data_IF_943756751387
#
_entry.id   IF_943756751387
#
_cell.length_a   1.000
_cell.length_b   1.000
_cell.length_c   1.000
_cell.angle_alpha   90.00
_cell.angle_beta   90.00
_cell.angle_gamma   90.00
#
_symmetry.space_group_name_H-M   'P 1'
#
loop_
_entity.id
_entity.type
_entity.pdbx_description
1 polymer ?
#
# COMPACT_ATOMS: atom_id res chain seq x y z
N UNK A 1 -60.25 13.31 -49.96
CA UNK A 1 -59.44 14.29 -51.02
C UNK A 1 -58.65 14.75 -51.55
N UNK A 2 -57.72 14.77 -52.47
CA UNK A 2 -56.74 14.82 -53.27
C UNK A 2 -55.36 14.25 -53.06
N UNK A 3 -55.04 13.13 -53.63
CA UNK A 3 -53.99 13.09 -54.30
C UNK A 3 -52.45 13.13 -54.20
N UNK A 4 -51.74 12.10 -53.95
CA UNK A 4 -51.10 11.57 -55.26
C UNK A 4 -49.65 12.27 -55.79
N UNK A 5 -48.50 11.68 -55.61
CA UNK A 5 -47.74 11.29 -56.91
C UNK A 5 -46.73 10.75 -56.70
N UNK A 6 -45.98 10.05 -57.36
CA UNK A 6 -44.53 9.00 -57.27
C UNK A 6 -43.27 9.20 -57.96
N UNK A 7 -42.37 8.66 -57.60
CA UNK A 7 -41.45 7.79 -58.64
C UNK A 7 -39.82 7.94 -58.18
N UNK A 8 -39.64 6.80 -58.05
CA UNK A 8 -37.92 5.98 -58.22
C UNK A 8 -36.94 6.68 -58.19
N UNK A 9 -35.93 6.10 -57.30
CA UNK A 9 -34.52 5.01 -57.60
C UNK A 9 -33.34 5.85 -58.25
N UNK A 10 -32.45 6.02 -58.04
CA UNK A 10 -31.11 5.31 -58.30
C UNK A 10 -29.96 6.05 -57.59
N UNK A 11 -28.67 5.11 -57.22
CA UNK A 11 -27.45 5.10 -56.61
C UNK A 11 -26.27 5.37 -57.41
N UNK A 12 -25.75 6.09 -57.00
CA UNK A 12 -24.53 6.94 -58.21
C UNK A 12 -22.66 6.92 -57.19
N UNK A 13 -22.15 5.66 -57.56
CA UNK A 13 -20.79 6.03 -57.32
C UNK A 13 -20.14 7.38 -57.78
N UNK A 14 -18.93 8.02 -57.27
CA UNK A 14 -17.98 8.49 -58.08
C UNK A 14 -17.02 8.67 -57.10
N UNK A 15 -15.79 8.07 -57.33
CA UNK A 15 -14.23 7.87 -57.19
C UNK A 15 -13.88 9.14 -57.92
N UNK A 16 -12.65 9.30 -57.37
CA UNK A 16 -11.66 9.85 -58.03
C UNK A 16 -10.08 10.61 -57.30
N UNK A 17 -9.11 9.72 -57.52
CA UNK A 17 -7.93 10.05 -57.25
C UNK A 17 -7.27 10.81 -58.99
N UNK A 18 -5.98 11.26 -58.45
CA UNK A 18 -5.32 11.63 -59.47
C UNK A 18 -4.04 12.42 -59.34
N UNK A 19 -3.06 11.71 -58.91
CA UNK A 19 -1.29 11.66 -58.96
C UNK A 19 -0.69 13.54 -59.33
N UNK A 20 0.08 13.70 -58.48
CA UNK A 20 1.25 13.35 -58.26
C UNK A 20 2.23 14.25 -59.00
N UNK A 21 3.34 15.01 -58.68
CA UNK A 21 4.75 15.76 -59.14
C UNK A 21 5.78 16.05 -58.26
N UNK A 22 6.30 15.40 -58.84
CA UNK A 22 8.01 14.87 -58.13
C UNK A 22 8.83 16.25 -58.02
N UNK A 23 9.55 16.85 -56.92
CA UNK A 23 10.93 17.13 -57.30
C UNK A 23 11.74 16.60 -55.99
N UNK A 24 12.67 16.33 -56.40
CA UNK A 24 13.71 15.61 -55.98
C UNK A 24 14.62 16.90 -56.34
N UNK A 25 15.99 17.19 -55.29
CA UNK A 25 16.82 16.74 -54.34
C UNK A 25 17.80 17.53 -53.58
N UNK A 26 17.70 17.10 -52.45
CA UNK A 26 19.15 17.40 -51.98
C UNK A 26 19.33 17.68 -50.55
N UNK A 27 20.48 16.88 -50.03
CA UNK A 27 20.95 16.53 -48.54
C UNK A 27 22.02 17.58 -48.21
N UNK A 28 21.39 17.83 -47.17
CA UNK A 28 22.61 18.22 -45.86
C UNK A 28 22.10 17.59 -44.65
N UNK A 29 23.13 16.55 -43.79
CA UNK A 29 23.39 16.40 -42.70
C UNK A 29 23.38 17.29 -41.83
N UNK A 30 22.84 17.55 -40.77
CA UNK A 30 23.03 18.81 -39.98
C UNK A 30 22.46 18.05 -38.30
N UNK A 31 23.42 17.08 -37.66
CA UNK A 31 23.41 16.49 -36.22
C UNK A 31 22.46 17.53 -35.22
N UNK A 32 21.17 16.93 -35.19
CA UNK A 32 20.52 17.71 -34.13
C UNK A 32 20.95 16.84 -32.47
N UNK A 33 21.91 17.90 -32.35
CA UNK A 33 22.34 17.29 -30.54
C UNK A 33 20.37 17.40 -29.94
N UNK A 34 20.82 16.17 -29.10
CA UNK A 34 19.35 16.27 -28.31
C UNK A 34 20.03 17.21 -26.85
N UNK A 35 19.36 18.37 -27.38
CA UNK A 35 19.52 19.34 -25.75
C UNK A 35 18.46 18.35 -24.98
N UNK A 36 18.49 18.14 -23.79
CA UNK A 36 18.05 17.36 -22.71
C UNK A 36 17.62 19.24 -22.04
N UNK A 37 16.04 19.15 -22.60
CA UNK A 37 15.67 20.55 -21.36
C UNK A 37 15.48 19.92 -20.31
N UNK A 38 16.07 20.84 -19.38
CA UNK A 38 16.30 20.47 -17.64
C UNK A 38 14.92 20.34 -17.35
N UNK A 39 13.80 19.10 -16.97
CA UNK A 39 12.81 18.91 -16.13
C UNK A 39 13.16 20.19 -15.04
N UNK A 40 12.45 21.41 -15.11
CA UNK A 40 12.48 21.96 -13.42
C UNK A 40 11.16 21.43 -13.05
N UNK A 41 12.13 21.19 -11.66
CA UNK A 41 11.59 20.29 -10.68
C UNK A 41 11.16 21.37 -9.53
N UNK A 42 9.93 21.56 -9.58
CA UNK A 42 9.14 23.06 -8.45
C UNK A 42 9.22 21.90 -7.17
N UNK A 43 10.14 22.12 -6.51
CA UNK A 43 10.70 21.80 -4.53
C UNK A 43 8.93 22.06 -3.79
N UNK A 44 8.41 21.46 -3.33
CA UNK A 44 7.63 21.76 -2.12
C UNK A 44 7.86 22.28 -0.92
N UNK A 45 7.34 23.60 -0.51
CA UNK A 45 8.66 24.25 0.13
C UNK A 45 8.06 23.91 1.73
N UNK A 46 8.16 22.90 2.30
CA UNK A 46 7.93 22.82 3.41
C UNK A 46 8.03 24.11 4.34
N UNK A 47 6.47 24.32 5.66
CA UNK A 47 7.03 25.64 6.42
C UNK A 47 7.41 24.92 7.60
N UNK A 48 6.57 23.31 7.93
CA UNK A 48 6.86 22.68 9.40
C UNK A 48 8.79 22.98 9.73
N UNK A 49 9.12 22.89 10.73
CA UNK A 49 10.69 22.93 11.46
C UNK A 49 10.82 21.10 11.04
N UNK A 50 12.11 21.19 10.63
CA UNK A 50 13.01 19.82 10.67
C UNK A 50 14.47 20.05 11.10
N UNK A 51 15.20 19.32 11.72
CA UNK A 51 16.51 19.29 11.90
C UNK A 51 17.43 19.34 11.06
N UNK A 52 16.92 18.65 9.68
CA UNK A 52 17.42 18.38 8.54
C UNK A 52 16.69 18.70 7.44
N UNK A 53 17.54 18.25 5.74
CA UNK A 53 16.98 18.78 4.74
C UNK A 53 16.12 17.77 4.40
N UNK A 54 14.48 17.76 4.28
CA UNK A 54 13.72 16.66 3.72
C UNK A 54 14.25 16.12 2.05
N UNK A 55 14.58 15.03 1.92
CA UNK A 55 14.53 13.67 0.72
C UNK A 55 13.54 14.82 -0.48
N UNK A 56 14.28 14.83 -1.28
CA UNK A 56 12.95 15.30 -2.97
C UNK A 56 12.46 13.92 -2.59
N UNK A 57 11.35 14.26 -3.81
CA UNK A 57 10.37 12.92 -4.26
C UNK A 57 11.42 11.73 -5.15
N UNK A 58 12.33 12.53 -5.99
CA UNK A 58 13.37 11.35 -6.57
C UNK A 58 14.15 11.05 -5.43
N UNK A 59 14.76 11.32 -4.63
CA UNK A 59 15.86 10.64 -3.51
C UNK A 59 15.17 9.41 -2.54
N UNK A 60 13.48 10.45 -2.00
CA UNK A 60 12.63 9.39 -1.59
C UNK A 60 12.54 7.58 -2.12
N UNK A 61 12.29 7.57 -3.70
CA UNK A 61 11.91 7.17 -4.23
C UNK A 61 13.54 6.09 -4.29
N UNK A 62 14.57 6.80 -4.97
CA UNK A 62 16.15 6.08 -4.86
C UNK A 62 16.38 5.17 -3.63
N UNK A 63 16.00 5.64 -2.55
CA UNK A 63 16.33 5.63 -1.20
C UNK A 63 15.16 4.18 -0.67
N UNK A 64 14.22 4.35 -1.15
CA UNK A 64 13.07 2.92 -1.19
C UNK A 64 13.49 1.74 -2.02
N UNK A 65 13.52 2.45 -3.08
CA UNK A 65 13.86 1.33 -4.01
C UNK A 65 15.41 0.39 -4.34
N UNK A 66 16.53 0.95 -3.40
CA UNK A 66 17.59 0.44 -3.61
C UNK A 66 17.68 -1.04 -2.57
N UNK A 67 16.89 -0.49 -1.64
CA UNK A 67 16.98 -1.44 -0.71
C UNK A 67 17.08 -2.93 -1.02
N UNK A 68 17.65 -3.78 -0.47
CA UNK A 68 17.50 -5.77 -0.66
C UNK A 68 16.30 -6.19 -0.32
N UNK A 69 15.44 -6.24 -1.39
CA UNK A 69 13.82 -6.50 -1.01
C UNK A 69 13.65 -7.76 -1.66
N UNK A 70 14.81 -8.55 -2.07
CA UNK A 70 14.78 -10.01 -2.14
C UNK A 70 14.45 -10.99 -1.29
N UNK A 71 15.13 -10.06 -0.21
CA UNK A 71 14.70 -11.29 0.92
C UNK A 71 13.03 -11.26 1.97
N UNK A 72 12.81 -10.45 1.15
CA UNK A 72 11.52 -9.78 2.00
C UNK A 72 10.59 -10.70 0.61
N UNK A 73 10.42 -10.42 -0.54
CA UNK A 73 10.07 -11.47 -1.60
C UNK A 73 9.97 -12.83 -1.02
N UNK A 74 10.86 -13.20 -0.78
CA UNK A 74 11.22 -15.01 -0.39
C UNK A 74 10.68 -15.12 0.82
N UNK A 75 10.74 -14.09 2.11
CA UNK A 75 9.82 -14.37 3.24
C UNK A 75 8.13 -14.44 2.91
N UNK A 76 8.09 -13.34 2.29
CA UNK A 76 6.67 -13.67 2.07
C UNK A 76 5.97 -14.78 1.29
N UNK A 77 6.60 -14.95 0.02
CA UNK A 77 6.46 -16.13 -0.69
C UNK A 77 6.76 -17.56 0.34
N UNK A 78 7.23 -17.81 1.36
CA UNK A 78 7.36 -19.05 2.35
C UNK A 78 5.86 -18.96 3.20
N UNK A 79 5.71 -18.00 3.89
CA UNK A 79 4.72 -17.44 4.53
C UNK A 79 3.45 -17.72 3.37
N UNK A 80 3.12 -17.22 2.57
CA UNK A 80 1.70 -17.68 1.55
C UNK A 80 2.09 -19.13 1.34
N UNK A 81 3.04 -19.56 1.10
CA UNK A 81 2.53 -21.16 0.68
C UNK A 81 3.02 -22.05 2.46
N UNK A 82 2.89 -21.54 3.24
CA UNK A 82 2.69 -21.81 4.37
C UNK A 82 3.90 -22.65 4.79
N UNK A 83 4.82 -22.32 4.89
CA UNK A 83 6.13 -22.93 5.20
C UNK A 83 6.80 -22.03 6.37
N UNK A 84 6.56 -20.76 6.02
CA UNK A 84 6.54 -20.09 7.64
C UNK A 84 5.60 -19.22 7.77
N UNK A 85 5.52 -18.55 9.26
CA UNK A 85 4.54 -17.62 9.72
C UNK A 85 5.19 -16.43 10.17
N UNK A 86 3.94 -15.80 10.09
CA UNK A 86 4.34 -14.14 10.24
C UNK A 86 4.98 -14.05 11.61
N UNK A 87 4.39 -14.35 12.55
CA UNK A 87 5.03 -14.68 14.20
C UNK A 87 6.88 -14.90 14.13
N UNK A 88 7.28 -15.57 12.90
CA UNK A 88 8.65 -15.88 12.73
C UNK A 88 9.18 -14.28 12.69
N UNK A 89 8.89 -13.56 12.09
CA UNK A 89 9.61 -12.43 12.38
C UNK A 89 9.67 -11.64 13.59
N UNK A 90 9.08 -11.57 14.58
CA UNK A 90 9.29 -11.25 15.62
C UNK A 90 9.47 -12.04 16.92
N UNK A 91 10.70 -12.64 16.28
CA UNK A 91 10.88 -14.35 17.38
C UNK A 91 9.93 -14.76 17.87
N UNK A 92 10.57 -16.19 18.09
CA UNK A 92 9.66 -17.51 18.71
C UNK A 92 9.77 -16.76 20.31
N UNK A 93 9.51 -15.72 20.93
CA UNK A 93 9.37 -15.67 22.66
C UNK A 93 7.82 -16.36 22.44
N UNK A 94 8.13 -17.51 23.47
CA UNK A 94 7.20 -18.52 23.80
C UNK A 94 6.01 -17.53 24.90
N UNK A 95 5.40 -16.46 23.66
CA UNK A 95 3.85 -15.98 24.41
C UNK A 95 3.12 -16.86 23.37
N UNK A 96 1.94 -18.17 24.09
CA UNK A 96 1.36 -19.18 23.24
C UNK A 96 0.35 -17.80 23.31
N UNK A 97 0.10 -16.82 22.63
CA UNK A 97 -1.14 -15.88 22.68
C UNK A 97 -0.43 -15.42 21.12
N UNK A 98 0.68 -14.93 20.34
CA UNK A 98 0.17 -15.06 19.00
C UNK A 98 0.09 -15.80 18.00
N UNK A 99 1.10 -17.54 18.11
CA UNK A 99 1.20 -17.95 17.25
C UNK A 99 -0.16 -18.69 17.27
N UNK A 100 -0.53 -18.84 18.12
CA UNK A 100 -2.00 -19.54 18.33
C UNK A 100 -3.20 -18.83 17.84
N UNK A 101 -3.42 -17.51 17.39
CA UNK A 101 -4.34 -16.69 17.04
C UNK A 101 -4.57 -16.65 15.55
N UNK A 102 -3.05 -16.56 14.76
CA UNK A 102 -3.53 -16.33 13.10
C UNK A 102 -3.92 -17.55 12.66
N UNK A 103 -4.15 -18.56 12.98
CA UNK A 103 -4.66 -19.95 13.12
C UNK A 103 -6.12 -20.12 13.93
N UNK A 104 -6.49 -19.33 15.41
CA UNK A 104 -7.44 -19.61 15.91
C UNK A 104 -8.50 -18.60 15.15
N UNK A 105 -8.11 -17.39 14.60
CA UNK A 105 -9.50 -16.81 13.39
C UNK A 105 -10.33 -17.32 12.89
N UNK A 106 -10.11 -18.68 12.56
CA UNK A 106 -11.31 -19.35 12.36
C UNK A 106 -12.59 -19.52 12.92
N UNK A 107 -12.64 -19.76 14.62
CA UNK A 107 -13.43 -20.17 15.18
C UNK A 107 -14.48 -19.32 15.61
N UNK A 108 -13.88 -18.05 15.30
CA UNK A 108 -15.28 -16.85 15.68
C UNK A 108 -16.10 -16.13 14.70
N UNK A 109 -15.89 -17.35 13.47
CA UNK A 109 -16.99 -16.91 12.22
C UNK A 109 -18.60 -17.70 12.66
N UNK A 110 -18.12 -19.03 13.48
CA UNK A 110 -19.71 -19.42 13.87
C UNK A 110 -20.99 -18.43 14.15
N UNK A 111 -20.33 -17.12 14.98
CA UNK A 111 -21.27 -16.18 15.29
C UNK A 111 -21.92 -15.80 13.74
N UNK A 112 -21.39 -15.94 12.63
CA UNK A 112 -22.06 -15.45 10.99
C UNK A 112 -22.76 -16.38 10.79
N UNK A 113 -22.65 -17.86 11.23
CA UNK A 113 -23.33 -18.94 10.51
C UNK A 113 -24.83 -18.61 11.65
N UNK A 114 -26.09 -18.68 10.38
CA UNK A 114 -27.13 -19.58 11.15
C UNK A 114 -28.38 -17.99 11.61
N UNK A 115 -27.99 -17.48 11.32
CA UNK A 115 -29.35 -15.85 11.71
C UNK A 115 -29.95 -15.46 10.53
N UNK A 116 -30.56 -16.59 9.62
CA UNK A 116 -31.37 -16.29 8.98
C UNK A 116 -31.65 -17.79 9.28
N UNK A 117 -33.16 -17.70 9.45
CA UNK A 117 -34.27 -18.02 9.71
C UNK A 117 -34.52 -19.23 8.40
N UNK A 118 -34.49 -20.21 8.83
CA UNK A 118 -34.43 -20.98 6.99
C UNK A 118 -36.32 -20.64 6.22
N UNK A 119 -36.52 -19.25 5.91
CA UNK A 119 -37.39 -19.32 5.20
C UNK A 119 -37.29 -20.33 4.19
N UNK A 120 -38.15 -21.26 3.51
CA UNK A 120 -38.21 -21.55 2.65
C UNK A 120 -37.84 -20.93 1.04
N UNK A 121 -36.73 -19.81 0.61
CA UNK A 121 -36.62 -18.98 -0.22
C UNK A 121 -36.57 -20.09 -2.00
N UNK A 122 -37.44 -19.49 -3.06
CA UNK A 122 -37.71 -19.94 -3.72
C UNK A 122 -36.72 -19.60 -5.24
N UNK A 123 -35.88 -19.63 -6.04
CA UNK A 123 -36.16 -19.06 -7.00
C UNK A 123 -34.64 -18.50 -7.17
N UNK A 124 -34.37 -17.34 -7.75
CA UNK A 124 -33.15 -16.45 -7.16
C UNK A 124 -32.66 -16.24 -5.72
N UNK A 125 -33.81 -16.70 -4.85
CA UNK A 125 -33.00 -16.80 -3.63
C UNK A 125 -32.27 -17.60 -2.92
N UNK A 126 -32.60 -18.78 -3.74
CA UNK A 126 -31.87 -20.47 -3.51
C UNK A 126 -30.60 -20.40 -3.50
N UNK A 127 -29.87 -19.53 -3.52
CA UNK A 127 -28.56 -19.63 -3.79
C UNK A 127 -27.65 -19.71 -2.68
N UNK A 128 -26.48 -20.92 -3.01
CA UNK A 128 -25.35 -20.78 -2.05
C UNK A 128 -24.37 -19.74 -2.37
N UNK A 129 -23.94 -19.32 -1.26
CA UNK A 129 -22.67 -17.93 -1.12
C UNK A 129 -21.57 -18.97 -0.12
N UNK A 130 -20.28 -18.43 -1.00
CA UNK A 130 -19.08 -19.49 -0.45
C UNK A 130 -18.35 -17.61 -0.25
N UNK A 131 -17.76 -17.88 1.38
CA UNK A 131 -16.57 -17.02 1.52
C UNK A 131 -15.10 -18.28 1.00
N UNK A 132 -14.45 -17.18 0.39
CA UNK A 132 -13.09 -18.25 0.14
C UNK A 132 -11.69 -16.89 0.88
N UNK A 133 -11.09 -17.27 1.58
CA UNK A 133 -9.78 -16.90 2.03
C UNK A 133 -8.96 -17.75 1.29
N UNK A 134 -8.53 -16.38 0.25
CA UNK A 134 -6.82 -16.23 -0.44
C UNK A 134 -5.40 -16.13 0.04
N UNK A 135 -4.33 -16.57 0.08
CA UNK A 135 -3.03 -16.26 0.25
C UNK A 135 -2.38 -16.37 -1.43
N UNK A 136 -1.49 -15.08 -1.96
CA UNK A 136 -1.24 -14.68 -2.47
C UNK A 136 0.26 -14.13 -3.06
N UNK A 137 1.29 -14.66 -3.32
CA UNK A 137 2.44 -13.46 -3.67
C UNK A 137 1.91 -12.57 -4.34
N UNK A 138 2.70 -11.16 -4.28
CA UNK A 138 2.09 -10.22 -5.15
C UNK A 138 3.23 -10.14 -6.03
N UNK A 139 4.63 -10.61 -6.20
CA UNK A 139 5.17 -10.70 -6.96
C UNK A 139 4.65 -11.51 -8.59
N UNK A 140 4.16 -12.52 -8.25
CA UNK A 140 3.54 -13.36 -9.42
C UNK A 140 2.09 -12.62 -10.06
N UNK A 141 1.84 -11.63 -9.85
CA UNK A 141 0.32 -10.94 -10.39
C UNK A 141 0.64 -9.32 -10.29
N UNK A 142 0.16 -9.06 -11.44
CA UNK A 142 -0.34 -7.58 -11.83
C UNK A 142 -1.53 -6.79 -10.74
N UNK A 143 -1.41 -7.14 -9.52
CA UNK A 143 -2.46 -7.27 -8.51
C UNK A 143 -3.87 -8.07 -8.74
N UNK A 144 -4.49 -7.53 -7.60
CA UNK A 144 -5.71 -8.73 -7.68
C UNK A 144 -6.92 -8.18 -9.27
N UNK A 145 -7.35 -6.98 -9.17
CA UNK A 145 -8.25 -6.35 -9.89
C UNK A 145 -8.25 -7.11 -11.55
N UNK A 146 -9.01 -8.01 -12.11
CA UNK A 146 -9.04 -8.42 -13.41
C UNK A 146 -9.09 -6.90 -14.83
N UNK A 147 -7.68 -7.43 -15.35
CA UNK A 147 -7.24 -6.51 -16.62
C UNK A 147 -7.17 -7.18 -17.66
N UNK A 148 -7.67 -6.71 -19.35
CA UNK A 148 -7.20 -7.20 -20.29
C UNK A 148 -5.59 -7.61 -20.26
N UNK A 149 -5.29 -8.52 -20.59
CA UNK A 149 -3.86 -8.89 -21.19
C UNK A 149 -2.87 -9.01 -19.76
N UNK A 150 -2.68 -9.43 -18.72
CA UNK A 150 -2.64 -9.05 -17.29
C UNK A 150 -2.49 -9.83 -16.50
N UNK A 151 -1.79 -10.75 -16.19
CA UNK A 151 -2.22 -11.82 -14.94
C UNK A 151 -1.95 -11.73 -13.60
N UNK A 152 -3.93 -11.71 -13.22
CA UNK A 152 -4.07 -10.83 -12.05
C UNK A 152 -5.03 -12.24 -11.28
N UNK A 153 -4.50 -11.72 -9.82
CA UNK A 153 -5.48 -13.06 -9.19
C UNK A 153 -6.90 -12.94 -9.19
N UNK A 154 -7.47 -12.09 -9.80
CA UNK A 154 -9.15 -12.36 -9.56
C UNK A 154 -9.22 -12.81 -11.40
N UNK A 155 -8.63 -12.80 -12.01
CA UNK A 155 -8.83 -13.60 -13.38
C UNK A 155 -8.81 -15.20 -13.41
N UNK A 156 -7.75 -15.90 -12.77
CA UNK A 156 -7.50 -17.03 -12.58
C UNK A 156 -8.49 -17.41 -11.28
N UNK A 157 -8.94 -17.02 -10.01
CA UNK A 157 -10.14 -17.50 -9.60
C UNK A 157 -11.21 -17.67 -9.96
N UNK A 158 -11.48 -16.43 -11.10
CA UNK A 158 -12.73 -16.40 -11.38
C UNK A 158 -12.83 -16.97 -13.03
N UNK A 159 -11.79 -17.56 -13.29
CA UNK A 159 -11.13 -18.68 -14.11
C UNK A 159 -11.63 -19.81 -13.68
N UNK A 160 -10.88 -20.58 -12.65
CA UNK A 160 -11.32 -21.62 -12.05
C UNK A 160 -12.77 -21.93 -11.48
N UNK A 161 -13.56 -21.01 -10.70
CA UNK A 161 -14.51 -20.81 -10.49
C UNK A 161 -15.53 -20.90 -11.61
N UNK A 162 -14.96 -21.19 -13.18
CA UNK A 162 -15.89 -20.75 -13.90
C UNK A 162 -16.27 -22.69 -14.03
N UNK A 163 -15.72 -23.49 -13.72
CA UNK A 163 -16.51 -25.39 -12.93
C UNK A 163 -17.51 -24.69 -12.34
N UNK A 164 -17.94 -23.97 -11.41
CA UNK A 164 -19.39 -24.13 -10.66
C UNK A 164 -20.28 -23.75 -10.82
N UNK A 165 -20.27 -22.28 -12.01
CA UNK A 165 -21.52 -21.28 -12.41
C UNK A 165 -22.64 -22.50 -12.77
N UNK A 166 -23.86 -21.79 -12.32
CA UNK A 166 -25.02 -22.65 -12.87
C UNK A 166 -25.46 -22.40 -14.48
N UNK A 167 -26.26 -23.72 -14.96
CA UNK A 167 -26.42 -23.51 -16.50
C UNK A 167 -26.83 -22.33 -17.09
N UNK A 168 -27.96 -21.44 -15.82
CA UNK A 168 -28.18 -20.35 -16.54
C UNK A 168 -27.19 -19.63 -17.19
N UNK A 169 -26.47 -19.08 -16.23
CA UNK A 169 -24.97 -18.41 -15.92
C UNK A 169 -23.95 -18.61 -16.93
N UNK A 170 -24.05 -19.96 -17.55
CA UNK A 170 -23.19 -20.85 -18.37
C UNK A 170 -23.45 -20.49 -20.08
N UNK A 171 -25.14 -20.71 -19.75
CA UNK A 171 -25.97 -20.48 -21.31
C UNK A 171 -25.74 -18.81 -21.75
N UNK A 172 -25.60 -18.34 -20.55
CA UNK A 172 -25.91 -16.62 -21.23
C UNK A 172 -24.35 -16.07 -20.87
N UNK A 173 -22.84 -16.92 -20.92
CA UNK A 173 -21.87 -16.50 -20.93
C UNK A 173 -21.77 -17.17 -22.70
N UNK A 174 -22.18 -18.15 -22.91
CA UNK A 174 -22.11 -18.66 -24.28
C UNK A 174 -22.43 -18.22 -25.27
N UNK A 175 -23.92 -17.30 -25.03
CA UNK A 175 -24.79 -16.57 -26.06
C UNK A 175 -23.94 -14.91 -25.88
N UNK A 176 -23.48 -14.68 -25.45
CA UNK A 176 -21.98 -13.54 -25.23
C UNK A 176 -20.87 -13.83 -25.83
N UNK A 177 -20.52 -14.70 -26.03
CA UNK A 177 -19.34 -15.57 -26.71
C UNK A 177 -17.98 -15.04 -25.64
N UNK A 178 -18.28 -15.26 -24.75
CA UNK A 178 -17.71 -15.09 -23.16
C UNK A 178 -17.08 -16.71 -22.56
N UNK A 179 -15.95 -16.28 -22.18
CA UNK A 179 -16.04 -17.49 -21.62
C UNK A 179 -16.32 -18.06 -20.01
N UNK A 180 -16.47 -19.46 -19.80
CA UNK A 180 -17.16 -19.87 -19.14
C UNK A 180 -16.32 -19.22 -17.10
N UNK A 181 -16.63 -17.88 -16.75
CA UNK A 181 -16.08 -17.58 -15.66
C UNK A 181 -17.41 -17.56 -14.58
N UNK A 182 -16.55 -17.57 -13.25
CA UNK A 182 -17.22 -17.57 -11.81
C UNK A 182 -17.07 -16.04 -11.84
N UNK A 183 -17.58 -15.52 -11.16
CA UNK A 183 -17.41 -13.35 -10.72
C UNK A 183 -17.23 -13.70 -9.03
N UNK A 184 -16.20 -13.40 -8.51
CA UNK A 184 -15.61 -13.11 -7.62
C UNK A 184 -15.72 -11.23 -7.01
N UNK A 185 -15.68 -11.40 -5.83
CA UNK A 185 -16.17 -10.23 -5.29
C UNK A 185 -15.12 -10.03 -4.10
N UNK A 186 -14.31 -8.94 -3.91
CA UNK A 186 -13.04 -8.93 -2.73
C UNK A 186 -13.56 -8.23 -1.67
N UNK A 187 -12.56 -8.38 -0.82
CA UNK A 187 -12.80 -7.30 0.57
C UNK A 187 -12.01 -6.34 0.59
N UNK A 188 -11.07 -6.10 -0.16
CA UNK A 188 -10.30 -4.86 -0.78
C UNK A 188 -8.96 -5.38 -1.58
N UNK A 189 -8.88 -4.36 -2.70
CA UNK A 189 -8.38 -4.80 -4.02
C UNK A 189 -6.75 -4.50 -3.67
N UNK A 190 -5.36 -5.22 -4.07
CA UNK A 190 -4.40 -5.05 -3.92
C UNK A 190 -3.70 -4.44 -5.22
N UNK A 191 -3.01 -3.97 -5.08
CA UNK A 191 -2.17 -3.03 -6.27
C UNK A 191 -0.83 -4.50 -6.78
N UNK A 192 -0.41 -3.89 -8.16
CA UNK A 192 0.65 -5.19 -8.38
C UNK A 192 1.81 -5.25 -7.39
N UNK A 193 2.21 -5.94 -7.25
CA UNK A 193 3.26 -6.10 -6.40
C UNK A 193 2.97 -6.96 -4.57
N UNK A 194 2.09 -6.35 -4.60
CA UNK A 194 1.20 -6.19 -2.98
C UNK A 194 1.03 -7.48 -2.94
N UNK A 195 1.29 -8.36 -1.32
CA UNK A 195 1.01 -10.09 -1.20
C UNK A 195 -0.02 -9.82 -0.73
N UNK A 196 -0.80 -11.02 -0.34
CA UNK A 196 -1.86 -11.32 0.78
C UNK A 196 -1.75 -12.73 1.67
N UNK A 197 -1.96 -12.45 2.75
CA UNK A 197 -1.96 -13.88 3.64
C UNK A 197 -3.52 -14.34 3.59
N UNK A 198 -4.14 -13.44 4.01
CA UNK A 198 -5.79 -13.99 3.97
C UNK A 198 -6.72 -12.77 3.65
N UNK A 199 -6.49 -12.57 1.93
CA UNK A 199 -7.25 -11.78 1.51
C UNK A 199 -8.55 -12.60 1.00
N UNK A 200 -10.19 -11.84 1.20
CA UNK A 200 -11.06 -12.65 1.70
C UNK A 200 -11.43 -12.07 0.03
N UNK A 201 -12.53 -12.92 -0.39
CA UNK A 201 -13.38 -12.91 -1.51
C UNK A 201 -14.53 -13.91 -1.44
N UNK A 202 -15.68 -13.19 -1.98
CA UNK A 202 -16.73 -14.25 -2.03
C UNK A 202 -17.22 -14.75 -3.40
N UNK A 203 -17.69 -15.78 -3.68
CA UNK A 203 -18.49 -16.36 -5.06
C UNK A 203 -19.91 -17.01 -4.41
N UNK A 204 -20.99 -17.31 -5.63
CA UNK A 204 -22.08 -17.38 -4.99
C UNK A 204 -22.52 -18.56 -6.40
N UNK A 205 -23.26 -19.29 -6.43
CA UNK A 205 -24.09 -20.33 -7.28
C UNK A 205 -25.18 -20.93 -6.73
N UNK A 206 -25.89 -21.09 -7.85
CA UNK A 206 -27.32 -21.82 -8.34
C UNK A 206 -27.29 -22.92 -8.02
N UNK A 207 -25.80 -24.05 -8.38
CA UNK A 207 -25.70 -25.48 -7.78
C UNK A 207 -25.42 -25.42 -6.47
N UNK A 208 -26.19 -26.97 -5.78
CA UNK A 208 -26.20 -26.99 -4.90
C UNK A 208 -25.45 -28.21 -4.44
N UNK A 209 -24.40 -29.03 -5.98
CA UNK A 209 -23.93 -30.18 -5.82
C UNK A 209 -22.51 -29.70 -5.06
N UNK A 210 -22.31 -28.21 -5.08
CA UNK A 210 -20.82 -27.88 -4.84
C UNK A 210 -20.41 -28.01 -3.98
N UNK A 211 -19.33 -28.21 -3.59
CA UNK A 211 -18.67 -28.71 -1.82
C UNK A 211 -17.65 -27.02 -1.46
N UNK A 212 -17.40 -26.90 -0.36
CA UNK A 212 -16.55 -25.93 -0.19
C UNK A 212 -14.94 -26.64 -0.87
N UNK A 213 -14.33 -28.20 -0.39
CA UNK A 213 -13.68 -28.98 -0.61
C UNK A 213 -13.10 -28.85 -2.63
N UNK A 214 -14.42 -28.69 -3.50
CA UNK A 214 -13.69 -28.74 -4.64
C UNK A 214 -13.68 -27.18 -5.32
N UNK A 215 -14.05 -26.45 -4.46
CA UNK A 215 -13.54 -25.21 -4.64
C UNK A 215 -11.96 -24.88 -4.32
N UNK A 216 -11.95 -25.36 -3.32
CA UNK A 216 -10.51 -25.26 -2.66
C UNK A 216 -9.46 -26.16 -3.72
N UNK A 217 -9.56 -27.30 -4.30
CA UNK A 217 -9.17 -28.15 -5.42
C UNK A 217 -8.83 -26.86 -6.27
N UNK A 218 -9.65 -26.55 -6.73
CA UNK A 218 -9.57 -26.18 -8.55
C UNK A 218 -8.81 -25.09 -8.62
N UNK A 219 -9.30 -23.93 -7.30
CA UNK A 219 -8.10 -22.88 -7.07
C UNK A 219 -6.52 -23.31 -7.12
N UNK A 220 -6.82 -23.99 -6.28
CA UNK A 220 -5.02 -24.35 -5.59
C UNK A 220 -4.41 -25.30 -6.87
N UNK A 221 -5.08 -25.90 -7.73
CA UNK A 221 -4.56 -26.07 -9.09
C UNK A 221 -3.82 -25.15 -9.77
N UNK A 222 -4.64 -24.09 -9.96
CA UNK A 222 -4.77 -22.96 -10.90
C UNK A 222 -3.45 -22.12 -11.28
N UNK A 223 -2.80 -21.82 -10.12
CA UNK A 223 -1.56 -21.50 -9.51
C UNK A 223 -0.52 -21.69 -8.52
N UNK A 224 0.00 -23.24 -8.36
CA UNK A 224 0.46 -23.46 -7.19
C UNK A 224 1.63 -22.92 -7.64
N UNK A 225 2.17 -22.69 -5.82
CA UNK A 225 3.41 -22.04 -4.99
C UNK A 225 2.84 -20.96 -5.30
N UNK A 226 2.11 -19.93 -5.93
CA UNK A 226 1.51 -18.67 -6.03
C UNK A 226 0.64 -17.55 -5.58
N UNK A 227 -0.50 -18.90 -5.91
CA UNK A 227 -1.64 -18.33 -5.05
C UNK A 227 -2.01 -20.00 -4.44
N UNK A 228 -2.52 -19.78 -3.01
CA UNK A 228 -3.60 -20.71 -2.05
C UNK A 228 -4.62 -20.49 -1.70
N UNK A 229 -5.12 -21.33 -1.89
CA UNK A 229 -7.00 -21.43 -0.92
C UNK A 229 -6.55 -21.53 0.54
N UNK A 230 -6.64 -20.77 1.66
CA UNK A 230 -6.55 -20.89 3.20
C UNK A 230 -7.79 -21.73 3.44
N UNK A 231 -8.73 -21.22 3.29
CA UNK A 231 -10.18 -22.25 3.75
C UNK A 231 -11.17 -21.27 2.84
N UNK A 232 -12.53 -22.42 2.88
CA UNK A 232 -13.55 -21.92 1.90
C UNK A 232 -14.58 -22.19 2.90
N UNK A 233 -15.56 -21.58 3.53
CA UNK A 233 -16.88 -21.55 3.86
C UNK A 233 -18.25 -21.51 3.54
N UNK A 234 -19.30 -22.03 3.65
CA UNK A 234 -20.75 -21.26 3.07
C UNK A 234 -21.24 -20.16 3.94
N UNK A 235 -21.42 -19.18 3.41
CA UNK A 235 -21.76 -18.06 4.58
C UNK A 235 -23.30 -17.56 4.05
N UNK A 236 -24.03 -16.64 4.76
CA UNK A 236 -24.97 -16.04 4.80
C UNK A 236 -24.97 -15.66 2.94
N UNK A 237 -26.44 -15.01 2.46
CA UNK A 237 -26.39 -14.87 1.22
C UNK A 237 -25.98 -13.14 1.59
N UNK A 238 -26.21 -12.64 2.55
CA UNK A 238 -26.31 -10.96 2.62
C UNK A 238 -24.35 -10.35 3.22
N UNK A 239 -23.59 -12.00 2.59
CA UNK A 239 -22.10 -11.66 3.37
C UNK A 239 -21.72 -10.61 2.19
N UNK A 240 -21.14 -9.78 2.33
CA UNK A 240 -19.97 -9.11 0.94
C UNK A 240 -19.02 -8.85 1.78
N UNK A 241 -17.40 -9.21 0.96
CA UNK A 241 -16.84 -9.25 1.48
C UNK A 241 -16.35 -7.99 2.01
N UNK A 242 -16.41 -6.89 1.29
CA UNK A 242 -16.34 -5.46 1.20
C UNK A 242 -17.00 -5.04 2.07
N UNK A 243 -18.10 -4.59 1.99
CA UNK A 243 -18.81 -3.85 3.20
C UNK A 243 -19.46 -4.55 4.19
N UNK A 244 -19.44 -5.57 4.50
CA UNK A 244 -19.37 -6.64 5.59
C UNK A 244 -18.07 -6.30 6.19
N UNK A 245 -17.11 -6.00 5.63
CA UNK A 245 -16.00 -5.65 6.91
C UNK A 245 -15.28 -4.81 7.40
N UNK A 246 -14.98 -4.88 8.83
CA UNK A 246 -15.17 -3.91 9.74
C UNK A 246 -13.78 -3.25 9.54
N UNK A 247 -12.78 -3.90 9.25
CA UNK A 247 -11.19 -3.46 9.77
C UNK A 247 -10.90 -4.65 8.65
N UNK A 248 -9.05 -4.13 7.80
CA UNK A 248 -8.75 -4.18 7.69
C UNK A 248 -7.21 -4.39 7.76
N UNK A 249 -6.41 -5.45 8.20
CA UNK A 249 -4.67 -5.67 8.77
C UNK A 249 -3.35 -5.10 7.56
N UNK A 250 -2.95 -4.28 7.40
CA UNK A 250 -1.58 -4.28 6.57
C UNK A 250 -0.26 -4.36 7.22
N UNK A 251 0.52 -5.56 6.93
CA UNK A 251 1.84 -5.10 7.33
C UNK A 251 2.84 -4.80 6.50
N UNK A 252 3.72 -3.78 6.68
CA UNK A 252 4.98 -3.56 5.70
C UNK A 252 6.10 -3.54 6.40
N UNK A 253 7.46 -4.80 5.42
CA UNK A 253 8.47 -4.96 5.74
C UNK A 253 9.13 -4.43 5.34
N UNK A 254 10.03 -3.40 5.83
CA UNK A 254 11.22 -2.64 4.70
C UNK A 254 12.60 -3.20 5.74
N UNK A 255 13.46 -3.62 4.31
CA UNK A 255 14.56 -4.35 4.85
C UNK A 255 15.70 -3.21 5.30
N UNK A 256 16.44 -2.67 6.28
CA UNK A 256 17.70 -2.24 6.63
C UNK A 256 18.77 -2.53 6.27
N UNK A 257 19.98 -1.31 6.45
CA UNK A 257 21.29 -1.71 5.85
C UNK A 257 21.80 -1.71 6.75
N UNK A 258 23.37 -2.39 6.23
CA UNK A 258 24.04 -2.85 7.64
C UNK A 258 24.57 -1.77 8.17
N UNK A 259 25.25 -0.16 7.89
CA UNK A 259 25.91 0.87 8.48
C UNK A 259 24.23 1.06 9.13
N UNK A 260 22.93 0.68 8.81
CA UNK A 260 21.95 1.66 10.03
C UNK A 260 21.96 0.10 11.55
N UNK A 261 22.69 -0.54 11.13
CA UNK A 261 22.46 -1.25 12.29
C UNK A 261 23.49 -1.44 13.08
N UNK A 262 24.74 -0.17 13.00
CA UNK A 262 25.79 0.09 13.94
C UNK A 262 25.66 1.65 14.73
N UNK A 263 24.92 2.55 14.18
CA UNK A 263 24.53 3.85 14.37
C UNK A 263 23.16 4.27 15.55
N UNK A 264 22.09 3.14 15.69
CA UNK A 264 21.37 3.10 16.86
C UNK A 264 21.30 2.44 18.19
N UNK A 265 22.84 2.32 18.32
CA UNK A 265 23.08 1.58 19.43
C UNK A 265 23.59 2.59 20.49
N UNK A 266 23.64 4.22 19.54
CA UNK A 266 24.34 5.23 20.05
C UNK A 266 23.66 6.28 20.92
N UNK A 267 21.85 5.96 20.27
CA UNK A 267 21.16 6.74 20.93
C UNK A 267 20.34 6.60 22.12
N UNK A 268 20.56 5.13 22.88
CA UNK A 268 19.87 4.89 23.45
C UNK A 268 20.52 5.20 25.21
N UNK A 269 21.54 6.11 25.51
CA UNK A 269 22.08 6.23 26.25
C UNK A 269 22.45 7.53 26.50
N UNK A 270 21.91 8.61 25.91
CA UNK A 270 21.82 9.95 26.61
C UNK A 270 20.97 10.33 27.23
N UNK A 271 19.68 10.16 27.90
CA UNK A 271 18.06 10.56 28.49
C UNK A 271 18.54 10.33 29.68
N UNK A 272 19.16 9.62 30.55
CA UNK A 272 19.17 9.75 31.66
C UNK A 272 20.54 10.26 32.31
N UNK A 273 20.48 11.43 32.63
CA UNK A 273 21.12 12.25 33.55
C UNK A 273 21.48 13.96 33.06
N UNK A 274 20.88 14.23 33.22
CA UNK A 274 20.81 16.00 32.82
C UNK A 274 19.36 16.39 33.79
N UNK A 275 19.14 16.08 34.77
CA UNK A 275 18.27 17.09 35.76
C UNK A 275 17.84 16.47 36.75
N UNK A 276 18.93 17.09 37.69
CA UNK A 276 19.09 17.30 38.94
C UNK A 276 19.87 18.20 39.70
N UNK A 277 19.15 19.07 40.77
CA UNK A 277 20.22 20.14 41.76
C UNK A 277 21.03 20.99 40.46
N UNK A 278 20.11 22.42 40.40
CA UNK A 278 21.02 23.53 40.46
C UNK A 278 19.82 24.26 42.04
N UNK A 279 21.11 24.08 42.64
CA UNK A 279 20.69 25.60 43.85
C UNK A 279 21.79 26.30 44.73
N UNK A 280 21.37 27.40 44.41
CA UNK A 280 22.46 28.48 44.85
C UNK A 280 24.07 27.64 45.49
N UNK A 281 25.26 28.40 45.45
CA UNK A 281 25.79 29.68 45.97
C UNK A 281 26.51 30.70 45.31
N UNK A 282 26.41 32.14 45.78
CA UNK A 282 26.60 33.24 45.84
C UNK A 282 28.29 33.73 45.86
N UNK A 283 28.56 34.29 44.38
CA UNK A 283 29.15 35.30 44.41
C UNK A 283 30.88 35.65 45.19
N UNK A 284 32.16 36.14 44.71
CA UNK A 284 32.17 36.63 43.22
C UNK A 284 33.52 37.11 43.32
N UNK A 285 34.62 37.21 42.07
CA UNK A 285 35.34 38.07 41.73
C UNK A 285 35.47 38.70 40.23
N UNK A 286 35.53 40.14 40.21
CA UNK A 286 36.64 40.44 39.62
C UNK A 286 36.90 41.08 37.84
N UNK A 287 36.86 42.33 37.68
CA UNK A 287 37.67 43.21 36.58
C UNK A 287 37.10 42.64 35.46
N UNK A 288 36.39 43.60 34.61
CA UNK A 288 36.59 44.84 33.91
C UNK A 288 37.67 44.70 32.41
N UNK A 289 37.11 44.64 31.59
CA UNK A 289 37.26 46.28 30.74
C UNK A 289 36.04 46.46 29.38
N UNK A 290 35.52 47.47 29.91
CA UNK A 290 34.91 48.65 29.12
C UNK A 290 35.33 49.49 27.30
N UNK A 291 35.22 48.75 26.50
CA UNK A 291 34.99 49.94 25.59
C UNK A 291 34.43 49.78 23.92
N UNK A 292 32.99 50.19 23.63
CA UNK A 292 32.83 51.31 22.91
C UNK A 292 33.73 51.22 21.58
N UNK A 293 33.52 51.59 20.52
CA UNK A 293 31.88 52.06 19.78
C UNK A 293 31.84 51.86 18.29
N UNK A 294 30.48 51.98 17.63
CA UNK A 294 30.07 52.58 16.27
C UNK A 294 30.58 52.05 15.36
N UNK A 295 29.54 51.49 14.37
CA UNK A 295 29.69 51.70 13.31
C UNK A 295 31.15 51.87 12.11
N UNK A 296 30.87 51.28 11.39
CA UNK A 296 31.37 51.78 9.80
C UNK A 296 30.47 50.76 8.58
N UNK A 297 29.37 51.34 8.08
CA UNK A 297 28.94 51.13 6.79
C UNK A 297 29.69 51.58 5.55
N UNK A 298 30.39 50.43 4.81
CA UNK A 298 30.76 51.24 3.21
C UNK A 298 31.29 50.01 2.50
N UNK A 299 31.30 49.58 1.49
CA UNK A 299 31.82 49.21 0.63
C UNK A 299 32.09 47.46 -0.05
N UNK A 300 31.03 47.44 -1.00
CA UNK A 300 30.66 45.99 -1.93
C UNK A 300 32.26 45.87 -2.53
N UNK A 301 32.43 44.42 -3.11
CA UNK A 301 32.74 43.97 -4.12
C UNK A 301 34.23 43.44 -3.81
N UNK A 302 33.79 41.58 -3.14
CA UNK A 302 35.35 40.94 -3.30
C UNK A 302 34.16 39.35 -3.45
N UNK A 303 34.15 38.97 -4.71
CA UNK A 303 34.48 37.59 -4.87
C UNK A 303 33.14 36.61 -4.13
N UNK A 304 32.06 36.00 -5.24
CA UNK A 304 31.96 34.92 -5.43
C UNK A 304 32.83 33.64 -4.99
N UNK A 305 32.62 32.59 -4.07
CA UNK A 305 32.68 31.27 -4.16
C UNK A 305 32.11 30.58 -2.74
N UNK A 306 31.20 30.93 -2.30
CA UNK A 306 30.23 30.26 -1.69
C UNK A 306 29.74 29.02 -2.38
N UNK A 307 30.35 28.17 -2.54
CA UNK A 307 30.12 26.52 -3.03
C UNK A 307 28.56 26.68 -1.70
N UNK A 308 27.30 26.65 -2.13
CA UNK A 308 26.65 26.16 -1.36
C UNK A 308 26.76 24.92 -0.93
N UNK A 309 27.00 24.20 0.28
CA UNK A 309 27.24 23.18 0.98
C UNK A 309 26.02 22.18 0.81
N UNK A 310 25.76 22.02 -0.15
CA UNK A 310 24.21 20.67 -0.30
C UNK A 310 23.81 20.43 1.32
N UNK A 311 22.58 21.18 2.03
CA UNK A 311 22.37 20.69 3.07
C UNK A 311 21.93 19.35 3.43
N UNK A 312 22.67 19.14 4.63
CA UNK A 312 23.34 18.22 5.07
C UNK A 312 21.89 16.64 5.09
N UNK A 313 21.73 15.93 3.92
CA UNK A 313 20.75 15.03 4.15
C UNK A 313 21.02 13.78 4.47
N UNK A 314 20.02 13.33 5.68
CA UNK A 314 19.87 12.19 6.54
C UNK A 314 20.00 10.88 5.46
N UNK A 315 21.39 9.90 6.07
CA UNK A 315 21.19 8.88 5.30
C UNK A 315 20.73 7.70 6.00
N UNK A 316 20.12 7.69 7.68
CA UNK A 316 19.55 7.10 8.20
C UNK A 316 18.71 7.74 8.73
N UNK A 317 17.58 6.57 9.33
CA UNK A 317 16.47 6.89 10.43
C UNK A 317 16.40 6.16 11.34
N UNK A 318 15.52 6.97 12.54
CA UNK A 318 15.65 5.91 13.58
C UNK A 318 13.73 4.87 13.91
N UNK A 319 13.86 3.68 13.78
CA UNK A 319 12.37 3.11 13.82
C UNK A 319 11.74 3.31 14.77
N UNK A 320 12.55 3.51 16.54
CA UNK A 320 11.42 4.46 17.68
C UNK A 320 10.73 5.74 16.85
N UNK A 321 11.67 6.37 16.16
CA UNK A 321 11.02 7.80 15.68
C UNK A 321 9.87 7.87 15.32
N UNK A 322 9.79 6.53 13.78
CA UNK A 322 8.93 6.54 13.19
C UNK A 322 7.74 5.64 13.75
N UNK A 323 7.44 4.96 15.02
CA UNK A 323 7.12 4.11 15.48
C UNK A 323 6.27 6.06 16.34
N UNK A 324 6.94 6.65 16.88
CA UNK A 324 6.28 7.58 17.24
C UNK A 324 5.49 8.13 16.84
N UNK A 325 5.61 8.67 15.32
CA UNK A 325 5.18 9.40 14.21
C UNK A 325 3.77 8.72 14.20
N UNK A 326 3.92 7.27 14.33
CA UNK A 326 2.73 6.59 13.59
C UNK A 326 1.67 6.83 15.06
N UNK A 327 2.13 6.39 16.02
CA UNK A 327 1.38 6.21 17.24
C UNK A 327 0.21 7.80 17.57
N UNK A 328 0.77 9.13 16.59
CA UNK A 328 -0.40 10.01 16.54
C UNK A 328 -1.33 9.64 15.86
N UNK A 329 -1.76 8.87 14.80
CA UNK A 329 -2.59 8.42 14.26
C UNK A 329 -3.51 7.73 14.99
N UNK A 330 -3.17 6.93 15.75
CA UNK A 330 -4.43 5.89 16.80
C UNK A 330 -5.81 6.20 17.05
N UNK A 331 -6.45 5.93 16.80
CA UNK A 331 -8.35 6.03 17.85
C UNK A 331 -8.37 6.75 17.37
N UNK A 332 -7.94 8.09 15.68
CA UNK A 332 -8.41 9.31 14.98
C UNK A 332 -8.98 8.70 14.28
N UNK A 333 -10.24 9.31 13.36
CA UNK A 333 -11.05 9.37 12.05
C UNK A 333 -10.51 10.46 11.64
N UNK A 334 -9.37 10.52 10.59
CA UNK A 334 -9.29 11.51 9.83
C UNK A 334 -9.06 11.39 8.14
N UNK A 335 -9.01 12.62 8.03
CA UNK A 335 -8.67 12.25 6.09
C UNK A 335 -7.50 12.50 5.74
N UNK A 336 -7.54 11.42 4.66
CA UNK A 336 -6.17 10.53 4.75
C UNK A 336 -6.03 11.01 3.18
N UNK A 337 -6.42 12.14 2.18
CA UNK A 337 -6.29 12.33 1.31
C UNK A 337 -5.17 12.38 0.47
N UNK A 338 -4.51 13.15 1.43
CA UNK A 338 -2.93 13.43 0.92
C UNK A 338 -2.06 12.24 0.85
N UNK A 339 -2.58 11.37 1.74
CA UNK A 339 -1.71 10.20 1.49
C UNK A 339 -2.37 9.11 0.39
N UNK A 340 -3.34 9.40 0.10
CA UNK A 340 -3.95 8.58 -1.43
C UNK A 340 -3.16 8.96 -2.72
N UNK A 341 -3.24 7.66 -3.67
CA UNK A 341 -2.75 8.20 -4.76
C UNK A 341 -3.88 7.54 -6.03
N UNK A 342 -3.82 7.96 -7.14
CA UNK A 342 -4.36 7.17 -8.22
C UNK A 342 -5.74 7.11 -7.84
N UNK A 343 -6.65 7.91 -6.86
CA UNK A 343 -7.62 8.13 -6.83
C UNK A 343 -8.25 9.16 -7.88
N UNK A 344 -9.97 8.65 -8.53
CA UNK A 344 -10.71 9.44 -9.43
C UNK A 344 -10.75 11.05 -8.53
N UNK A 345 -11.03 12.43 -9.65
CA UNK A 345 -11.07 13.58 -8.55
C UNK A 345 -12.43 13.26 -7.61
N UNK A 346 -13.65 12.88 -8.30
CA UNK A 346 -14.67 12.77 -7.99
C UNK A 346 -14.74 11.74 -6.56
N UNK A 347 -13.84 11.36 -6.42
CA UNK A 347 -13.67 10.88 -4.90
C UNK A 347 -12.44 11.35 -3.98
N UNK A 348 -12.15 12.12 -4.15
CA UNK A 348 -10.89 13.13 -3.31
C UNK A 348 -11.87 13.89 -1.77
N UNK A 349 -12.72 14.15 -1.95
CA UNK A 349 -13.49 15.20 -1.16
C UNK A 349 -14.64 14.70 -0.38
N UNK A 350 -14.65 14.59 0.89
CA UNK A 350 -16.00 14.31 1.46
C UNK A 350 -15.72 13.08 2.50
N UNK A 351 -16.52 12.31 3.11
CA UNK A 351 -16.85 10.91 4.18
C UNK A 351 -15.86 10.19 3.41
N UNK A 352 -15.38 9.98 2.14
CA UNK A 352 -15.04 8.67 0.84
C UNK A 352 -13.39 9.06 1.44
N UNK A 353 -12.58 10.01 2.06
CA UNK A 353 -11.26 9.95 2.51
C UNK A 353 -11.05 10.05 3.85
N UNK A 354 -12.13 9.83 4.83
CA UNK A 354 -11.82 9.51 6.18
C UNK A 354 -11.99 8.05 6.26
N UNK A 355 -10.75 7.82 7.27
CA UNK A 355 -10.71 6.50 7.76
C UNK A 355 -10.16 6.55 9.03
N UNK A 356 -10.71 5.41 9.87
CA UNK A 356 -10.56 5.44 11.62
C UNK A 356 -9.21 4.32 11.65
N UNK A 357 -8.30 4.84 12.19
CA UNK A 357 -7.13 3.88 12.28
C UNK A 357 -7.13 3.69 13.96
N UNK A 358 -7.20 1.65 13.74
CA UNK A 358 -7.46 1.59 15.48
C UNK A 358 -6.17 1.24 15.82
N UNK A 359 -5.04 0.89 14.89
CA UNK A 359 -3.52 0.67 15.34
C UNK A 359 -2.74 0.75 14.28
N UNK A 360 -1.42 1.89 14.93
CA UNK A 360 -0.55 2.29 13.81
C UNK A 360 0.85 2.22 14.61
N UNK A 361 1.71 1.19 14.50
CA UNK A 361 3.05 0.76 14.70
C UNK A 361 4.01 0.77 14.05
N UNK A 362 4.89 0.65 14.59
CA UNK A 362 6.45 0.56 13.75
C UNK A 362 7.64 -0.51 15.19
N UNK A 363 8.05 -1.50 14.57
CA UNK A 363 9.26 -2.10 15.21
C UNK A 363 10.64 -2.83 14.38
N UNK A 364 11.55 -3.08 15.08
CA UNK A 364 12.38 -3.21 14.12
C UNK A 364 12.37 -4.90 14.64
N UNK A 365 12.83 -5.82 13.83
CA UNK A 365 12.83 -7.15 13.70
C UNK A 365 13.61 -7.62 12.85
N UNK A 366 13.63 -9.19 12.63
CA UNK A 366 14.84 -10.10 11.98
C UNK A 366 13.86 -11.24 11.14
N UNK A 367 14.03 -11.23 9.59
CA UNK A 367 13.46 -12.12 8.30
C UNK A 367 14.78 -13.02 8.55
N UNK A 368 13.73 -14.42 8.28
CA UNK A 368 15.47 -15.36 7.66
C UNK A 368 16.15 -15.34 6.21
N UNK A 369 16.94 -15.50 6.11
CA UNK A 369 17.74 -14.91 4.76
C UNK A 369 19.00 -15.85 4.65
N UNK A 370 19.36 -16.23 3.59
CA UNK A 370 20.46 -17.22 3.22
C UNK A 370 21.71 -16.90 3.60
N UNK A 371 21.81 -15.49 3.22
CA UNK A 371 23.19 -14.39 3.55
C UNK A 371 23.93 -14.32 4.88
N UNK A 372 22.50 -14.57 6.25
CA UNK A 372 22.94 -13.95 7.51
C UNK A 372 22.14 -15.19 8.24
N UNK A 373 23.12 -15.99 8.71
CA UNK A 373 22.35 -16.89 9.79
C UNK A 373 21.65 -16.70 11.10
N UNK A 374 22.15 -15.03 11.39
CA UNK A 374 21.30 -14.37 12.49
C UNK A 374 20.01 -13.57 11.57
N UNK A 375 19.48 -13.69 10.51
CA UNK A 375 18.42 -13.38 9.88
C UNK A 375 18.95 -11.99 9.51
N UNK A 376 18.33 -11.61 8.34
CA UNK A 376 18.42 -9.58 7.94
C UNK A 376 17.48 -9.06 8.91
N UNK A 377 17.91 -8.01 9.14
CA UNK A 377 17.63 -6.74 10.40
C UNK A 377 16.14 -6.09 9.22
N UNK A 378 14.90 -6.19 9.55
CA UNK A 378 13.91 -5.12 9.22
C UNK A 378 13.03 -4.65 10.01
N UNK A 379 12.47 -3.03 9.60
CA UNK A 379 11.71 -2.74 10.09
C UNK A 379 10.24 -2.97 9.94
N UNK A 380 9.38 -3.49 10.50
CA UNK A 380 7.99 -3.94 10.26
C UNK A 380 6.97 -2.73 10.70
N UNK A 381 5.84 -2.75 9.83
CA UNK A 381 4.89 -1.21 10.14
C UNK A 381 3.49 -1.92 10.35
N UNK A 382 2.85 -2.21 11.29
CA UNK A 382 1.63 -2.74 11.15
C UNK A 382 0.49 -1.57 11.11
N UNK A 383 -0.85 -1.44 10.33
CA UNK A 383 -2.01 -0.66 10.64
C UNK A 383 -2.55 -0.90 10.10
N UNK A 384 -3.59 -0.96 11.17
CA UNK A 384 -5.30 -1.90 11.29
C UNK A 384 -6.02 -0.31 11.30
N UNK A 385 -7.20 -0.58 10.32
CA UNK A 385 -7.84 0.61 9.56
C UNK A 385 -9.26 -0.07 9.47
N UNK A 386 -10.31 0.54 9.50
CA UNK A 386 -11.84 0.45 8.90
C UNK A 386 -11.53 -0.08 7.36
N UNK A 387 -10.77 1.18 7.15
CA UNK A 387 -10.31 1.17 5.04
C UNK A 387 -9.65 1.59 4.93
N UNK A 388 -8.94 1.75 4.39
CA UNK A 388 -7.88 2.12 2.95
C UNK A 388 -7.90 2.94 2.20
N UNK A 389 -7.17 3.84 1.84
CA UNK A 389 -7.65 4.72 0.23
C UNK A 389 -6.66 3.78 -0.64
N UNK A 390 -6.84 4.32 -1.57
CA UNK A 390 -5.66 3.43 -2.73
C UNK A 390 -4.05 4.13 -2.59
N UNK A 391 -3.48 3.30 -2.51
CA UNK A 391 -1.71 3.33 -1.94
C UNK A 391 -1.55 3.82 -0.94
N UNK A 392 -2.51 4.60 0.27
CA UNK A 392 -2.34 5.10 1.63
C UNK A 392 -1.41 4.59 2.27
N UNK A 393 -1.28 3.43 2.50
CA UNK A 393 -0.43 2.61 3.15
C UNK A 393 1.33 2.76 2.83
N UNK A 394 1.20 3.01 1.45
CA UNK A 394 2.28 2.79 1.10
C UNK A 394 3.12 4.38 1.29
N UNK A 395 2.38 5.15 1.07
CA UNK A 395 2.87 6.90 0.82
C UNK A 395 2.74 6.99 2.46
N UNK A 396 1.90 6.29 3.18
CA UNK A 396 2.51 6.70 4.85
C UNK A 396 3.49 6.43 5.70
N UNK A 397 3.74 4.75 5.00
CA UNK A 397 5.33 4.85 5.28
C UNK A 397 6.20 5.13 4.85
N UNK A 398 6.47 5.33 3.07
CA UNK A 398 7.49 6.33 2.95
C UNK A 398 7.61 7.75 3.29
N UNK A 399 6.23 8.23 3.86
CA UNK A 399 6.62 9.62 4.53
C UNK A 399 6.80 9.70 5.38
N UNK A 400 6.62 8.82 6.98
CA UNK A 400 7.05 8.41 8.01
C UNK A 400 8.86 7.83 8.09
N UNK A 401 8.88 7.52 7.47
CA UNK A 401 10.85 7.30 6.65
C UNK A 401 11.16 8.46 6.69
N UNK A 402 10.93 9.72 5.98
CA UNK A 402 11.07 10.62 5.48
C UNK A 402 11.03 11.71 6.21
N UNK A 403 9.88 12.01 7.47
CA UNK A 403 9.85 12.64 8.44
C UNK A 403 10.84 12.89 9.35
N UNK A 404 10.59 11.35 9.84
CA UNK A 404 11.73 10.61 10.60
C UNK A 404 13.40 10.86 10.40
N UNK A 405 13.72 10.48 9.37
CA UNK A 405 15.18 10.72 8.88
C UNK A 405 15.43 12.40 8.59
N UNK A 406 14.41 13.28 8.62
CA UNK A 406 14.54 14.99 8.48
C UNK A 406 14.35 15.03 9.89
N UNK A 407 13.91 14.38 11.06
CA UNK A 407 13.95 15.03 12.23
C UNK A 407 13.05 15.72 12.38
N UNK A 408 11.52 15.54 11.53
CA UNK A 408 10.57 15.94 11.87
C UNK A 408 9.51 16.36 13.42
N UNK A 409 8.90 16.99 13.37
CA UNK A 409 8.00 17.21 14.83
C UNK A 409 7.28 16.12 15.08
N UNK A 410 6.70 15.28 16.22
CA UNK A 410 5.83 13.81 16.51
C UNK A 410 4.66 14.21 15.65
N UNK A 411 4.24 15.64 15.37
CA UNK A 411 2.59 15.55 14.87
C UNK A 411 2.90 15.71 13.61
N UNK A 412 4.19 15.85 12.90
CA UNK A 412 4.06 15.82 11.81
C UNK A 412 2.93 15.43 10.73
N UNK A 413 2.60 14.28 10.55
CA UNK A 413 1.97 13.28 9.79
C UNK A 413 0.41 14.09 10.13
N UNK A 414 0.07 14.48 11.21
CA UNK A 414 -1.36 14.91 11.45
C UNK A 414 -1.25 16.39 10.67
N UNK A 415 0.10 17.12 10.56
CA UNK A 415 0.18 18.52 10.39
C UNK A 415 -0.05 18.35 8.19
N UNK A 416 0.56 17.22 7.85
CA UNK A 416 0.77 17.07 6.99
C UNK A 416 -0.77 16.56 5.95
N UNK A 417 -1.64 15.98 6.80
CA UNK A 417 -2.79 15.51 6.37
C UNK A 417 -3.50 17.52 5.71
N UNK A 418 -3.52 18.35 6.40
CA UNK A 418 -3.94 19.75 6.11
C UNK A 418 -3.48 20.43 4.57
N UNK A 419 -2.08 19.81 4.51
CA UNK A 419 -1.68 20.35 3.44
C UNK A 419 -2.87 20.09 2.07
N UNK A 420 -1.88 21.27 1.56
CA UNK A 420 -3.29 21.59 0.19
C UNK A 420 -2.20 20.72 -1.32
N UNK A 421 -1.00 20.59 -1.20
CA UNK A 421 -0.19 19.46 -2.11
C UNK A 421 0.18 18.55 -2.28
N UNK A 422 -0.49 17.25 -3.01
CA UNK A 422 0.06 16.05 -2.85
C UNK A 422 2.19 15.69 -2.66
N UNK A 423 2.59 16.79 -2.87
CA UNK A 423 4.35 16.74 -3.13
C UNK A 423 5.04 16.85 -1.58
N UNK A 424 3.90 17.42 -0.59
CA UNK A 424 4.06 17.60 0.85
C UNK A 424 4.31 15.97 1.08
N UNK A 425 3.86 15.22 0.52
CA UNK A 425 3.63 13.41 1.35
C UNK A 425 5.25 12.82 0.69
N UNK A 426 5.54 11.92 0.45
CA UNK A 426 6.60 11.07 -0.25
C UNK A 426 5.85 10.44 -0.88
N UNK A 427 6.55 9.51 -2.47
CA UNK A 427 6.34 8.83 -3.32
C UNK A 427 5.69 7.25 -2.76
N UNK A 428 5.10 6.87 -2.92
CA UNK A 428 4.79 5.26 -2.31
C UNK A 428 5.46 4.62 -1.89
N UNK A 429 5.93 4.41 -1.06
CA UNK A 429 7.24 2.75 -0.63
C UNK A 429 7.11 1.83 -2.04
N UNK A 430 7.88 0.90 -2.43
CA UNK A 430 7.88 -0.23 -3.21
C UNK A 430 6.86 -0.91 -2.47
N UNK A 431 6.29 -2.17 -3.75
CA UNK A 431 4.59 -2.61 -3.21
C UNK A 431 5.35 -4.08 -2.89
N UNK A 432 6.59 -4.04 -2.82
CA UNK A 432 6.77 -5.23 -2.40
C UNK A 432 7.10 -5.82 -1.11
N UNK A 433 7.31 -4.84 -0.36
CA UNK A 433 7.28 -4.96 1.32
C UNK A 433 5.68 -4.84 2.25
N UNK A 434 4.85 -4.53 1.16
CA UNK A 434 3.30 -4.31 1.69
C UNK A 434 2.76 -6.00 1.48
N UNK A 435 2.33 -6.16 2.96
CA UNK A 435 0.91 -7.43 2.52
C UNK A 435 0.13 -7.05 3.81
N UNK A 436 -1.63 -7.54 2.78
CA UNK A 436 -2.37 -7.41 3.64
C UNK A 436 -2.72 -8.76 4.17
N UNK A 437 -2.22 -8.72 5.62
CA UNK A 437 -2.35 -10.14 6.43
C UNK A 437 -3.92 -10.70 6.65
N UNK A 438 -4.84 -9.75 7.34
CA UNK A 438 -6.35 -10.04 7.68
C UNK A 438 -7.05 -9.12 7.07
N UNK A 439 -8.74 -9.53 7.11
CA UNK A 439 -9.57 -8.54 7.15
C UNK A 439 -10.86 -9.06 7.79
N UNK A 440 -11.23 -8.69 8.77
CA UNK A 440 -12.59 -8.50 9.97
C UNK A 440 -13.38 -7.90 9.64
N UNK A 441 -14.54 -9.18 9.94
CA UNK A 441 -15.73 -8.86 10.17
C UNK A 441 -16.57 -9.03 11.46
N UNK A 442 -15.54 -8.51 12.72
CA UNK A 442 -16.41 -8.65 13.82
C UNK A 442 -15.61 -7.40 14.59
N UNK A 443 -16.04 -6.53 15.54
CA UNK A 443 -14.96 -5.65 16.10
C UNK A 443 -13.67 -5.88 16.56
N UNK A 444 -12.69 -5.27 15.92
CA UNK A 444 -10.99 -4.74 16.23
C UNK A 444 -10.97 -5.45 17.94
N UNK A 445 -10.09 -6.32 18.20
CA UNK A 445 -9.61 -6.17 19.46
C UNK A 445 -7.82 -6.20 19.38
N UNK A 446 -7.94 -4.60 20.23
CA UNK A 446 -6.32 -4.41 20.18
C UNK A 446 -5.32 -5.32 20.95
N UNK A 447 -6.17 -6.45 21.84
CA UNK A 447 -4.62 -7.43 21.88
C UNK A 447 -4.38 -8.28 20.86
N UNK A 448 -4.55 -8.52 19.76
CA UNK A 448 -4.48 -9.00 18.47
C UNK A 448 -3.48 -8.38 17.41
N UNK A 449 -3.05 -7.44 17.67
CA UNK A 449 -1.89 -7.09 17.21
C UNK A 449 -0.69 -7.67 17.03
N UNK A 450 0.34 -7.36 15.81
CA UNK A 450 1.44 -7.98 15.90
C UNK A 450 2.69 -7.38 16.36
N UNK A 451 2.61 -5.97 16.29
CA UNK A 451 3.29 -5.02 17.24
C UNK A 451 2.53 -4.80 18.47
N UNK A 452 2.73 -4.65 19.63
CA UNK A 452 2.26 -4.10 20.68
C UNK A 452 2.44 -2.61 20.96
#
# INVERSE_FOLDING_TARGET
>A
MVTSFTVKSVATFISKEKTLGRFRDLVSLSSMENQTKDKIYFYYNHTDSCNSARWTARESYKFMYERPWQDVLHFFSNVVNARLTLSTVFGTDNSPQVSTYIDVVDDDYKTLELCDEKEERFGRWERVTFKIILSYSGYAFDGWQKQPGLNTVQEIVEKSLGRFVDDKKARLLKEKSKPLEGCAVVAGRTDKGVSAIRQVCSFYTWRKDVKPCDIEGEINSAAPGKLRVVSVSEVSRVFHPNFSAKWRRYLYIFPLNDQENEKQCCENVKEVESFSFARNCNEPSNKCVESSSSENVENLIIGNNKEFEAPNKPTCFSVCRINQLLRHLEGKLLSYNMFARDTKASRNIGPPTECFMYHARAAEARIPCSVHEEGRKVMCVELVANRFLRKMVRVLVATSIREAAAGAEEDVLLKLMEATCRRATAPPAPPDGLCLVDVGYTDFNPKNCLIP
#
